data_IF_586785895600
#
_entry.id   IF_586785895600
#
_cell.length_a   1.000
_cell.length_b   1.000
_cell.length_c   1.000
_cell.angle_alpha   90.00
_cell.angle_beta   90.00
_cell.angle_gamma   90.00
#
_symmetry.space_group_name_H-M   'P 1'
#
loop_
_entity.id
_entity.type
_entity.pdbx_description
1 polymer ?
#
# COMPACT_ATOMS: atom_id res chain seq x y z
N UNK A 1 -2.15 7.87 64.57
CA UNK A 1 -2.37 7.31 63.03
C UNK A 1 -1.40 8.58 62.02
N UNK A 2 0.04 7.74 62.21
CA UNK A 2 1.10 8.46 61.75
C UNK A 2 1.04 8.28 60.00
N UNK A 3 1.87 9.65 59.18
CA UNK A 3 1.13 9.28 58.23
C UNK A 3 3.07 9.23 57.41
N UNK A 4 3.15 8.14 56.69
CA UNK A 4 4.72 8.27 56.29
C UNK A 4 4.26 8.72 55.39
N UNK A 5 5.35 9.62 55.10
CA UNK A 5 6.00 10.14 53.94
C UNK A 5 6.27 9.56 52.50
N UNK A 6 5.95 9.23 51.77
CA UNK A 6 6.59 8.33 50.25
C UNK A 6 6.95 9.33 49.80
N UNK A 7 8.58 9.28 49.84
CA UNK A 7 9.42 9.85 48.69
C UNK A 7 9.43 9.22 47.32
N UNK A 8 8.93 9.99 46.60
CA UNK A 8 8.16 10.10 44.86
C UNK A 8 9.85 10.07 44.31
N UNK A 9 10.55 9.21 43.76
CA UNK A 9 11.70 9.02 43.10
C UNK A 9 11.71 9.90 41.73
N UNK A 10 12.78 10.18 41.65
CA UNK A 10 13.06 11.07 39.89
C UNK A 10 12.96 10.58 38.76
N UNK A 11 12.10 11.29 38.12
CA UNK A 11 12.04 10.54 36.61
C UNK A 11 13.21 10.53 35.53
N UNK A 12 14.13 10.58 36.07
CA UNK A 12 15.10 11.49 34.90
C UNK A 12 16.52 10.11 34.84
N UNK A 13 16.23 8.75 34.69
CA UNK A 13 17.11 7.86 34.47
C UNK A 13 16.69 7.22 33.28
N UNK A 14 16.93 7.95 32.11
CA UNK A 14 16.55 7.19 30.92
C UNK A 14 17.60 5.90 30.51
N UNK A 15 16.86 4.92 30.35
CA UNK A 15 18.11 3.27 30.21
C UNK A 15 19.03 3.99 29.19
N UNK A 16 20.65 3.24 29.22
CA UNK A 16 20.78 3.18 27.98
C UNK A 16 20.55 2.17 26.59
N UNK A 17 20.07 3.18 25.67
CA UNK A 17 19.61 2.55 24.63
C UNK A 17 20.75 2.03 24.09
N UNK A 18 21.34 1.05 23.98
CA UNK A 18 22.55 0.41 22.68
C UNK A 18 21.48 -0.64 21.48
N UNK A 19 21.63 -0.11 20.75
CA UNK A 19 21.05 -0.54 19.40
C UNK A 19 21.57 -1.72 19.76
N UNK A 20 21.07 -3.06 19.45
CA UNK A 20 22.13 -4.20 19.01
C UNK A 20 22.21 -4.14 17.50
N UNK A 21 23.69 -4.58 17.28
CA UNK A 21 24.11 -4.13 16.26
C UNK A 21 23.22 -4.97 15.12
N UNK A 22 22.76 -4.46 14.15
CA UNK A 22 21.97 -6.14 13.11
C UNK A 22 22.71 -7.11 13.22
N UNK A 23 21.78 -8.24 13.44
CA UNK A 23 22.20 -9.77 13.52
C UNK A 23 22.28 -10.19 12.05
N UNK A 24 23.26 -10.62 11.95
CA UNK A 24 24.29 -10.68 10.21
C UNK A 24 23.61 -12.49 10.42
N UNK A 25 22.81 -12.64 10.06
CA UNK A 25 22.60 -13.77 9.02
C UNK A 25 21.76 -13.90 7.94
N UNK A 26 21.74 -12.68 6.73
CA UNK A 26 20.96 -13.18 5.04
C UNK A 26 21.73 -14.63 5.04
N UNK A 27 20.83 -15.95 5.43
CA UNK A 27 20.75 -16.88 4.54
C UNK A 27 20.59 -16.51 2.72
N UNK A 28 21.58 -16.73 2.07
CA UNK A 28 21.16 -15.79 0.92
C UNK A 28 20.02 -16.32 0.15
N UNK A 29 19.55 -14.93 0.28
CA UNK A 29 18.53 -15.14 -0.78
C UNK A 29 18.61 -15.68 -2.00
N UNK A 30 17.65 -16.84 -2.37
CA UNK A 30 18.28 -17.35 -3.41
C UNK A 30 16.99 -16.75 -4.61
N UNK A 31 17.51 -15.92 -5.44
CA UNK A 31 16.87 -15.47 -6.62
C UNK A 31 16.56 -16.28 -7.98
N UNK A 32 15.20 -16.15 -8.00
CA UNK A 32 14.21 -16.73 -9.07
C UNK A 32 14.39 -16.39 -10.30
N UNK A 33 14.89 -16.76 -11.30
CA UNK A 33 14.17 -16.12 -12.54
C UNK A 33 13.10 -16.85 -13.21
N UNK A 34 12.36 -17.85 -12.86
CA UNK A 34 11.35 -18.22 -13.31
C UNK A 34 10.16 -18.77 -12.12
N UNK A 35 9.47 -19.05 -12.00
CA UNK A 35 8.10 -19.77 -11.13
C UNK A 35 6.98 -20.34 -11.44
N UNK A 36 6.89 -21.85 -10.86
CA UNK A 36 5.62 -22.28 -11.15
C UNK A 36 4.52 -22.13 -10.63
N UNK A 37 3.46 -21.74 -11.12
CA UNK A 37 2.00 -21.69 -10.68
C UNK A 37 1.07 -22.39 -11.72
N UNK A 38 0.52 -22.91 -11.00
CA UNK A 38 -0.81 -24.23 -12.06
C UNK A 38 0.04 -24.88 -12.72
N UNK A 39 1.02 -25.49 -12.44
CA UNK A 39 1.73 -26.29 -13.35
C UNK A 39 2.20 -25.76 -14.88
N UNK A 40 2.09 -24.05 -14.77
CA UNK A 40 2.65 -23.39 -15.76
C UNK A 40 4.07 -22.18 -14.92
N UNK A 41 5.03 -22.05 -15.78
CA UNK A 41 6.07 -22.25 -15.85
C UNK A 41 6.21 -20.36 -16.38
N UNK A 42 6.67 -19.40 -15.29
CA UNK A 42 6.16 -18.24 -15.28
C UNK A 42 7.68 -17.06 -15.48
N UNK A 43 7.71 -16.30 -16.05
CA UNK A 43 9.01 -15.40 -15.78
C UNK A 43 8.65 -14.72 -14.04
N UNK A 44 9.58 -14.19 -13.23
CA UNK A 44 9.49 -13.23 -12.33
C UNK A 44 10.64 -12.25 -13.13
N UNK A 45 10.19 -11.57 -12.48
CA UNK A 45 10.33 -9.59 -12.39
C UNK A 45 11.12 -9.13 -11.28
N UNK A 46 12.41 -8.41 -11.65
CA UNK A 46 12.84 -7.57 -10.25
C UNK A 46 13.07 -8.43 -9.06
N UNK A 47 13.12 -9.90 -9.25
CA UNK A 47 13.13 -10.83 -7.84
C UNK A 47 14.22 -10.63 -7.11
N UNK A 48 15.71 -10.32 -7.41
CA UNK A 48 16.65 -10.05 -6.55
C UNK A 48 16.58 -8.85 -5.63
N UNK A 49 15.57 -8.28 -5.98
CA UNK A 49 15.42 -7.35 -4.42
C UNK A 49 13.92 -8.26 -3.53
N UNK A 50 12.81 -8.69 -4.31
CA UNK A 50 11.77 -9.54 -4.03
C UNK A 50 12.78 -10.77 -2.79
N UNK A 51 13.31 -11.42 -3.68
CA UNK A 51 14.21 -12.49 -2.81
C UNK A 51 14.47 -11.97 -1.17
N UNK A 52 15.33 -11.12 -1.32
CA UNK A 52 15.94 -10.20 -0.21
C UNK A 52 14.73 -9.83 1.01
N UNK A 53 13.40 -9.61 0.21
CA UNK A 53 12.34 -9.61 1.15
C UNK A 53 11.42 -10.38 1.72
N UNK A 54 11.71 -12.02 0.91
CA UNK A 54 10.90 -13.06 1.17
C UNK A 54 12.00 -13.82 2.30
N UNK A 55 13.20 -13.34 2.49
CA UNK A 55 14.12 -13.59 3.51
C UNK A 55 13.95 -12.90 4.67
N UNK A 56 13.61 -11.57 4.42
CA UNK A 56 13.75 -10.79 5.97
C UNK A 56 12.24 -11.03 6.37
N UNK A 57 10.66 -11.51 5.91
CA UNK A 57 9.92 -11.69 6.17
C UNK A 57 9.42 -13.08 6.20
N UNK A 58 10.28 -14.19 6.30
CA UNK A 58 10.19 -15.47 6.19
C UNK A 58 9.16 -15.66 5.70
N UNK A 59 8.96 -15.58 4.55
CA UNK A 59 8.27 -16.08 3.62
C UNK A 59 8.75 -17.39 2.57
N UNK A 60 8.23 -18.68 2.92
CA UNK A 60 8.05 -19.73 2.65
C UNK A 60 8.20 -19.61 0.66
N UNK A 61 9.47 -20.55 0.35
CA UNK A 61 9.94 -20.46 -0.83
C UNK A 61 8.81 -21.41 -1.78
N UNK A 62 7.04 -21.99 -0.98
CA UNK A 62 5.86 -22.38 -1.91
C UNK A 62 5.52 -21.78 -1.95
N UNK A 63 5.19 -20.13 -1.64
CA UNK A 63 4.12 -19.50 -1.23
C UNK A 63 2.93 -19.57 -2.08
N UNK A 64 3.42 -19.87 -3.66
CA UNK A 64 1.97 -19.97 -4.41
C UNK A 64 1.40 -21.54 -4.50
N UNK A 65 2.00 -22.30 -3.67
CA UNK A 65 1.85 -23.84 -3.95
C UNK A 65 0.43 -24.36 -3.72
N UNK A 66 -0.06 -24.90 -4.78
CA UNK A 66 -1.35 -24.92 -4.56
C UNK A 66 -2.70 -23.74 -5.73
N UNK A 67 -2.11 -23.28 -5.48
CA UNK A 67 -2.30 -21.30 -6.30
C UNK A 67 -3.13 -22.21 -7.61
N UNK A 68 -4.20 -21.83 -8.22
CA UNK A 68 -4.74 -21.93 -9.50
C UNK A 68 -5.14 -20.45 -9.84
N UNK A 69 -4.92 -20.18 -11.23
CA UNK A 69 -5.32 -19.07 -11.66
C UNK A 69 -6.63 -19.09 -12.36
N UNK A 70 -7.40 -20.04 -12.49
CA UNK A 70 -8.62 -20.27 -12.37
C UNK A 70 -9.67 -19.44 -11.33
N UNK A 71 -9.05 -19.40 -9.65
CA UNK A 71 -9.18 -18.67 -8.87
C UNK A 71 -9.42 -17.41 -8.89
N UNK A 72 -8.64 -16.35 -10.05
CA UNK A 72 -8.91 -15.16 -9.98
C UNK A 72 -9.96 -15.24 -10.84
N UNK A 73 -10.94 -14.40 -9.61
CA UNK A 73 -11.96 -13.52 -9.78
C UNK A 73 -11.87 -12.32 -9.63
N UNK A 74 -12.68 -11.39 -10.37
CA UNK A 74 -12.62 -10.07 -10.45
C UNK A 74 -13.63 -9.85 -8.76
N UNK A 75 -11.93 -10.27 -7.78
CA UNK A 75 -12.44 -9.11 -6.80
C UNK A 75 -13.09 -7.92 -6.91
N UNK A 76 -14.33 -7.38 -5.90
CA UNK A 76 -15.50 -6.75 -6.05
C UNK A 76 -14.61 -5.08 -5.89
N UNK A 77 -13.41 -5.04 -6.43
CA UNK A 77 -12.66 -3.02 -6.23
C UNK A 77 -13.65 -2.64 -7.58
N UNK A 78 -13.48 -1.34 -7.59
CA UNK A 78 -14.14 -0.61 -8.34
C UNK A 78 -12.99 -0.67 -9.82
N UNK A 79 -12.09 -1.70 -9.88
CA UNK A 79 -11.26 -1.35 -10.82
C UNK A 79 -10.98 -2.62 -11.50
N UNK A 80 -11.81 -3.68 -11.18
CA UNK A 80 -11.95 -4.97 -11.93
C UNK A 80 -10.85 -5.87 -11.97
N UNK A 81 -9.87 -5.65 -11.68
CA UNK A 81 -8.58 -6.74 -11.71
C UNK A 81 -8.96 -7.80 -11.02
N UNK A 82 -8.80 -8.39 -11.59
CA UNK A 82 -8.70 -10.29 -11.00
C UNK A 82 -7.88 -10.10 -9.70
N UNK A 83 -8.17 -10.97 -8.44
CA UNK A 83 -7.54 -10.94 -6.94
C UNK A 83 -8.01 -12.46 -6.74
N UNK A 84 -7.50 -13.17 -6.10
CA UNK A 84 -7.71 -14.34 -5.35
C UNK A 84 -6.64 -15.01 -4.18
N UNK A 85 -7.36 -15.27 -3.33
CA UNK A 85 -6.12 -15.69 -1.84
C UNK A 85 -5.69 -17.36 -2.42
N UNK A 86 -4.34 -17.06 -1.95
CA UNK A 86 -3.26 -18.02 -1.90
C UNK A 86 -4.05 -19.10 -0.61
N UNK A 87 -4.21 -20.66 -0.64
CA UNK A 87 -4.29 -21.62 0.84
C UNK A 87 -3.32 -21.25 1.52
N UNK A 88 -2.24 -20.64 2.26
CA UNK A 88 -1.34 -20.04 2.86
C UNK A 88 -1.46 -18.60 3.15
N UNK A 89 -2.78 -17.73 2.84
CA UNK A 89 -3.25 -16.42 3.25
C UNK A 89 -2.28 -15.56 2.73
N UNK A 90 -1.96 -15.83 1.58
CA UNK A 90 -1.43 -14.56 0.18
C UNK A 90 -2.03 -14.29 -0.27
N UNK A 91 -2.48 -13.12 -1.05
CA UNK A 91 -3.35 -12.64 -2.13
C UNK A 91 -2.08 -12.80 -3.26
N UNK A 92 -2.85 -12.98 -4.40
CA UNK A 92 -2.36 -12.89 -5.99
C UNK A 92 -3.32 -11.97 -6.51
N UNK A 93 -2.91 -10.87 -7.26
CA UNK A 93 -3.51 -10.07 -8.16
C UNK A 93 -2.97 -9.69 -9.36
N UNK A 94 -4.05 -9.81 -10.46
CA UNK A 94 -3.39 -9.57 -11.78
C UNK A 94 -3.71 -7.88 -12.35
N UNK A 95 -2.09 -7.99 -12.46
CA UNK A 95 -2.03 -6.30 -12.79
C UNK A 95 -2.26 -5.72 -14.11
N UNK A 96 -2.76 -4.68 -14.80
CA UNK A 96 -2.73 -3.45 -15.69
C UNK A 96 -0.80 -4.00 -16.08
N UNK A 97 -0.82 -3.49 -17.64
CA UNK A 97 -0.04 -2.74 -17.94
C UNK A 97 0.58 -2.00 -17.60
N UNK A 98 -0.04 -1.04 -17.08
CA UNK A 98 0.53 0.26 -16.56
C UNK A 98 0.79 -0.29 -14.84
N UNK A 99 0.71 -0.71 -14.32
CA UNK A 99 0.78 -0.91 -13.43
C UNK A 99 1.83 -2.34 -13.08
N UNK A 100 2.29 -2.83 -13.85
CA UNK A 100 3.11 -3.93 -14.56
C UNK A 100 5.24 -2.79 -14.53
N UNK A 101 4.42 -1.84 -15.61
CA UNK A 101 5.69 -1.15 -15.85
C UNK A 101 5.84 -0.20 -14.75
N UNK A 102 4.95 0.31 -14.08
CA UNK A 102 5.81 1.23 -12.88
C UNK A 102 6.36 0.49 -11.61
N UNK A 103 5.18 -1.01 -11.66
CA UNK A 103 5.84 -2.44 -10.39
C UNK A 103 7.19 -2.11 -10.53
N UNK A 104 7.43 -2.68 -12.03
CA UNK A 104 9.42 -2.84 -12.19
C UNK A 104 10.61 -1.65 -12.52
N UNK A 105 9.84 -0.37 -12.51
CA UNK A 105 10.40 0.67 -12.65
C UNK A 105 11.13 1.01 -11.21
N UNK A 106 10.07 1.05 -10.17
CA UNK A 106 9.89 1.32 -9.02
C UNK A 106 10.41 -0.08 -7.77
N UNK A 107 10.51 -0.74 -8.33
CA UNK A 107 10.75 -2.12 -7.37
C UNK A 107 11.86 -2.10 -6.42
N UNK A 108 12.77 -1.23 -6.54
CA UNK A 108 14.36 -1.20 -6.01
C UNK A 108 13.72 -0.42 -4.65
N UNK A 109 13.56 0.42 -4.92
CA UNK A 109 12.97 1.40 -3.91
C UNK A 109 12.06 0.90 -2.74
N UNK A 110 10.63 0.57 -3.39
CA UNK A 110 9.90 -0.01 -2.78
C UNK A 110 10.73 -0.90 -1.96
N UNK A 111 11.02 -2.11 -2.57
CA UNK A 111 11.81 -2.97 -1.59
C UNK A 111 12.60 -2.17 -0.41
N UNK A 112 13.61 -1.28 -0.66
CA UNK A 112 13.86 -0.73 0.35
C UNK A 112 13.68 -0.67 1.72
N UNK A 113 12.30 0.72 0.95
CA UNK A 113 11.51 0.69 1.93
C UNK A 113 11.20 -0.36 2.79
N UNK A 114 10.47 -1.51 2.30
CA UNK A 114 10.28 -2.00 2.76
C UNK A 114 10.62 -2.98 3.64
N UNK A 115 11.95 -2.82 3.78
CA UNK A 115 13.62 -3.37 4.78
C UNK A 115 13.58 -2.82 5.64
N UNK A 116 12.82 -1.70 6.06
CA UNK A 116 13.13 -1.21 7.36
C UNK A 116 12.26 -1.50 8.67
N UNK A 117 11.34 -2.06 8.20
CA UNK A 117 10.73 -2.60 9.29
C UNK A 117 9.65 -2.11 9.87
N UNK A 118 9.23 -0.23 9.59
CA UNK A 118 8.30 0.63 9.73
C UNK A 118 7.35 1.11 8.66
N UNK A 119 7.52 0.18 7.40
CA UNK A 119 6.17 0.94 6.78
C UNK A 119 4.79 -0.09 6.70
N UNK A 120 4.21 0.86 6.29
CA UNK A 120 2.86 0.49 6.22
C UNK A 120 1.87 0.11 4.72
N UNK A 121 3.22 0.29 3.64
CA UNK A 121 2.63 -0.28 2.60
C UNK A 121 2.85 -1.74 2.33
N UNK A 122 1.66 -2.15 1.58
CA UNK A 122 1.41 -3.65 1.23
C UNK A 122 3.12 -4.43 0.69
N UNK A 123 3.18 -5.37 1.58
CA UNK A 123 4.81 -6.02 0.81
C UNK A 123 4.20 -7.21 0.12
N UNK A 124 4.93 -6.63 -1.48
CA UNK A 124 4.86 -7.62 -2.78
C UNK A 124 6.13 -8.62 -2.45
N UNK A 125 5.55 -9.81 -2.69
CA UNK A 125 6.54 -11.16 -2.60
C UNK A 125 7.34 -11.62 -3.81
N UNK A 126 6.51 -11.46 -4.98
CA UNK A 126 6.63 -12.00 -6.12
C UNK A 126 6.14 -11.62 -7.08
N UNK A 127 6.78 -10.89 -8.32
CA UNK A 127 6.39 -10.54 -9.31
C UNK A 127 6.55 -11.00 -10.81
N UNK A 128 5.45 -11.98 -11.01
CA UNK A 128 5.58 -12.86 -12.49
C UNK A 128 4.43 -13.19 -13.23
N UNK A 129 4.81 -13.33 -14.02
CA UNK A 129 4.02 -13.44 -15.47
C UNK A 129 4.38 -13.68 -16.77
N UNK A 130 3.43 -14.11 -17.99
CA UNK A 130 3.22 -15.07 -18.70
C UNK A 130 2.09 -14.65 -19.62
N UNK A 131 2.85 -14.38 -20.98
CA UNK A 131 2.04 -14.12 -22.18
C UNK A 131 1.13 -12.68 -21.98
N UNK A 132 1.85 -11.57 -21.94
CA UNK A 132 1.00 -10.27 -21.43
C UNK A 132 -0.46 -10.08 -20.14
N UNK A 133 0.27 -11.49 -19.61
CA UNK A 133 -0.52 -11.04 -18.13
C UNK A 133 0.62 -11.10 -17.08
N UNK A 134 0.61 -10.25 -15.89
CA UNK A 134 0.92 -9.46 -14.96
C UNK A 134 0.34 -10.20 -13.63
N UNK A 135 1.25 -10.71 -12.68
CA UNK A 135 0.54 -10.82 -11.39
C UNK A 135 1.38 -10.62 -10.33
N UNK A 136 1.11 -9.98 -8.71
CA UNK A 136 1.67 -9.91 -7.39
C UNK A 136 1.30 -10.98 -6.66
N UNK A 137 2.41 -11.66 -6.25
CA UNK A 137 1.60 -12.43 -4.65
C UNK A 137 2.56 -11.49 -3.80
N UNK A 138 1.47 -11.12 -3.03
CA UNK A 138 1.28 -9.71 -1.82
C UNK A 138 0.89 -10.56 -0.44
N UNK A 139 1.57 -9.79 0.85
CA UNK A 139 0.67 -10.28 2.53
C UNK A 139 -0.26 -10.07 2.07
N UNK A 140 -1.49 -10.58 2.70
CA UNK A 140 -2.16 -10.21 3.28
C UNK A 140 -2.65 -9.30 4.46
N UNK A 141 -3.05 -7.98 4.47
CA UNK A 141 -3.04 -7.04 5.70
C UNK A 141 -3.64 -7.75 7.08
N UNK A 142 -5.03 -8.45 6.27
CA UNK A 142 -5.75 -9.16 7.71
C UNK A 142 -5.36 -10.20 8.50
N UNK A 143 -4.05 -10.56 7.63
CA UNK A 143 -3.33 -11.95 8.34
C UNK A 143 -2.13 -11.77 8.87
N UNK A 144 -1.29 -12.35 9.56
CA UNK A 144 -0.47 -13.00 9.89
C UNK A 144 0.08 -14.58 9.03
N UNK A 145 1.31 -14.41 7.84
CA UNK A 145 1.74 -15.30 7.65
C UNK A 145 1.55 -17.11 8.62
N UNK A 146 0.89 -17.87 8.72
CA UNK A 146 1.02 -18.61 9.18
C UNK A 146 0.03 -18.96 10.79
N UNK A 147 -0.98 -17.79 10.02
CA UNK A 147 -2.09 -18.09 11.12
C UNK A 147 -3.52 -18.90 9.99
N UNK A 148 -4.04 -19.57 10.44
CA UNK A 148 -5.44 -19.74 9.74
C UNK A 148 -6.29 -19.15 9.46
N UNK A 149 -6.75 -18.49 8.08
CA UNK A 149 -7.43 -17.48 7.66
C UNK A 149 -9.25 -17.85 8.71
N UNK A 150 -9.57 -19.16 8.40
CA UNK A 150 -10.69 -19.42 9.40
C UNK A 150 -11.25 -18.95 10.74
N UNK A 151 -9.87 -18.58 11.60
CA UNK A 151 -9.87 -18.09 12.92
C UNK A 151 -10.55 -16.91 13.10
N UNK A 152 -9.88 -15.88 12.06
CA UNK A 152 -9.59 -14.44 12.30
C UNK A 152 -10.57 -13.84 11.54
N UNK A 153 -11.67 -13.05 12.54
CA UNK A 153 -12.99 -12.07 12.88
C UNK A 153 -12.76 -10.71 12.37
N UNK A 154 -13.22 -10.35 11.74
CA UNK A 154 -12.66 -8.99 11.65
C UNK A 154 -14.78 -8.63 11.67
N UNK A 155 -15.25 -7.43 12.85
CA UNK A 155 -16.05 -7.24 12.99
C UNK A 155 -16.51 -6.18 12.06
N UNK A 156 -15.55 -5.10 11.74
CA UNK A 156 -15.25 -3.99 10.89
C UNK A 156 -14.39 -4.19 9.67
N UNK A 157 -14.23 -3.45 8.51
CA UNK A 157 -13.55 -3.11 7.55
C UNK A 157 -13.06 -1.73 7.02
N UNK A 158 -12.67 -0.97 7.01
CA UNK A 158 -12.75 0.28 6.44
C UNK A 158 -11.32 0.33 5.50
N UNK A 159 -12.37 1.31 4.26
CA UNK A 159 -11.51 1.52 3.05
C UNK A 159 -11.17 3.24 3.10
N UNK A 160 -10.09 3.97 4.23
CA UNK A 160 -10.05 4.67 4.27
C UNK A 160 -9.15 5.77 3.20
N UNK A 161 -9.24 6.54 2.02
CA UNK A 161 -8.67 7.27 1.00
C UNK A 161 -8.39 8.75 1.60
N UNK A 162 -8.89 9.08 2.58
CA UNK A 162 -9.28 10.75 3.48
C UNK A 162 -9.38 12.26 2.34
N UNK A 163 -9.83 11.18 1.34
CA UNK A 163 -10.84 12.14 0.50
C UNK A 163 -12.27 12.47 0.04
N UNK A 164 -12.85 13.70 0.33
CA UNK A 164 -14.40 14.04 -0.15
C UNK A 164 -14.61 12.69 -1.57
N UNK A 165 -14.84 11.80 -1.84
CA UNK A 165 -14.97 11.38 -3.07
C UNK A 165 -16.21 9.95 -2.54
N UNK A 166 -16.82 10.24 -1.61
CA UNK A 166 -17.95 8.90 -1.37
C UNK A 166 -18.81 9.29 -2.19
N UNK A 167 -19.19 8.56 -2.99
CA UNK A 167 -20.43 8.49 -3.73
C UNK A 167 -21.95 8.23 -3.24
N UNK A 168 -21.88 8.26 -2.01
CA UNK A 168 -22.77 8.13 -1.24
C UNK A 168 -23.30 9.87 -0.13
N UNK A 169 -22.30 10.86 -0.57
CA UNK A 169 -22.71 11.51 0.07
C UNK A 169 -23.93 12.45 -0.15
N UNK A 170 -24.76 13.54 0.54
CA UNK A 170 -26.03 14.27 0.14
C UNK A 170 -25.83 15.46 0.83
N UNK A 171 -26.35 16.39 0.36
CA UNK A 171 -26.37 17.67 1.71
C UNK A 171 -27.69 18.29 0.83
N UNK A 172 -28.48 18.61 1.83
CA UNK A 172 -29.83 18.85 1.99
C UNK A 172 -31.00 17.70 0.99
N UNK A 173 -30.68 16.47 1.25
CA UNK A 173 -31.34 15.30 0.35
C UNK A 173 -30.80 15.42 -1.16
N UNK A 174 -29.89 15.94 -1.80
CA UNK A 174 -28.94 16.61 -2.74
C UNK A 174 -27.63 16.17 -3.10
N UNK A 175 -27.52 15.31 -3.86
CA UNK A 175 -26.27 14.33 -3.90
C UNK A 175 -25.20 15.44 -4.45
N UNK A 176 -24.56 15.12 -3.50
CA UNK A 176 -23.04 16.21 -3.69
C UNK A 176 -21.95 15.37 -5.16
N UNK A 177 -21.82 16.42 -6.28
CA UNK A 177 -21.35 16.83 -6.96
C UNK A 177 -19.87 15.90 -6.91
N UNK A 178 -20.04 14.53 -7.15
CA UNK A 178 -18.24 13.52 -7.45
C UNK A 178 -17.14 14.37 -7.90
N UNK A 179 -16.41 14.41 -6.85
CA UNK A 179 -14.83 15.07 -7.20
C UNK A 179 -13.96 14.18 -7.52
N UNK A 180 -13.59 13.43 -8.78
CA UNK A 180 -13.18 12.13 -9.07
C UNK A 180 -12.06 12.93 -9.35
N UNK A 181 -11.03 13.14 -8.22
CA UNK A 181 -9.74 13.45 -7.86
C UNK A 181 -9.35 12.85 -6.73
N UNK A 182 -8.30 11.77 -7.15
CA UNK A 182 -7.66 11.38 -4.87
C UNK A 182 -6.81 12.20 -4.38
N UNK A 183 -6.79 13.68 -5.23
CA UNK A 183 -6.40 14.19 -4.50
C UNK A 183 -7.32 16.13 -4.42
N UNK A 184 -8.07 15.71 -4.08
CA UNK A 184 -9.13 17.60 -3.20
C UNK A 184 -8.92 18.33 -2.50
N UNK A 185 -8.20 18.33 -1.96
CA UNK A 185 -7.45 19.28 -0.77
C UNK A 185 -5.91 18.77 -0.38
N UNK A 186 -4.98 19.59 -1.52
CA UNK A 186 -3.57 19.52 -1.62
C UNK A 186 -3.36 20.07 0.01
N UNK A 187 -4.09 21.46 0.63
CA UNK A 187 -3.83 21.50 2.09
C UNK A 187 -3.98 20.60 2.98
N UNK A 188 -4.42 19.80 2.59
CA UNK A 188 -4.57 18.10 3.60
C UNK A 188 -4.71 17.47 3.19
N UNK A 189 -3.03 16.93 2.88
CA UNK A 189 -2.27 15.87 2.69
C UNK A 189 -2.48 15.01 4.00
N UNK A 190 -3.35 14.19 4.07
CA UNK A 190 -3.40 13.15 5.10
C UNK A 190 -2.07 11.91 4.66
N UNK A 191 -0.81 11.89 5.35
CA UNK A 191 0.11 11.01 5.81
C UNK A 191 0.93 11.83 4.93
N UNK A 192 1.51 12.83 5.91
CA UNK A 192 2.65 13.29 6.41
C UNK A 192 3.42 13.73 4.94
N UNK A 193 3.07 14.91 3.95
CA UNK A 193 3.67 15.55 3.46
C UNK A 193 4.67 16.87 4.74
N UNK A 194 5.89 16.11 5.09
CA UNK A 194 6.58 16.85 5.71
C UNK A 194 7.31 18.60 5.06
N UNK A 195 6.59 18.43 4.32
CA UNK A 195 6.85 19.52 3.31
C UNK A 195 5.58 20.53 3.76
N UNK A 196 6.08 21.60 4.53
CA UNK A 196 5.86 22.73 4.22
C UNK A 196 4.83 23.29 3.17
N UNK A 197 3.81 22.67 2.94
CA UNK A 197 2.95 22.82 1.68
C UNK A 197 2.37 24.43 1.18
N UNK A 198 2.60 25.32 2.20
CA UNK A 198 2.40 26.37 2.22
C UNK A 198 3.02 27.22 1.06
N UNK A 199 4.51 26.89 0.78
CA UNK A 199 4.93 27.41 -1.15
C UNK A 199 4.75 26.61 -1.85
N UNK A 200 3.56 27.22 -2.93
CA UNK A 200 2.59 26.30 -3.86
C UNK A 200 3.57 26.53 -5.06
N UNK A 201 5.30 26.82 -5.19
CA UNK A 201 5.94 26.96 -5.90
C UNK A 201 6.63 25.82 -6.18
N UNK A 202 6.68 25.00 -4.90
CA UNK A 202 8.18 24.29 -4.94
C UNK A 202 7.20 22.50 -4.81
N UNK A 203 6.26 22.17 -4.18
CA UNK A 203 5.69 21.10 -4.63
C UNK A 203 5.15 20.73 -5.96
N UNK A 204 5.78 19.88 -6.95
CA UNK A 204 5.27 19.59 -8.34
C UNK A 204 3.63 19.14 -8.21
N UNK A 205 3.09 18.92 -6.98
CA UNK A 205 1.36 18.28 -6.53
C UNK A 205 0.50 19.34 -6.58
N UNK A 206 1.24 20.96 -6.56
CA UNK A 206 0.49 21.85 -6.98
C UNK A 206 0.03 22.22 -8.59
N UNK A 207 1.01 21.73 -9.01
CA UNK A 207 1.54 22.49 -9.90
C UNK A 207 1.08 21.99 -11.66
N UNK A 208 0.89 20.41 -11.29
CA UNK A 208 -0.37 20.02 -12.44
C UNK A 208 -1.84 20.24 -12.04
N UNK A 209 -2.46 21.14 -11.32
CA UNK A 209 -3.52 21.06 -11.18
C UNK A 209 -4.18 22.59 -12.00
N UNK A 210 -3.10 23.30 -12.29
CA UNK A 210 -3.31 25.01 -13.01
C UNK A 210 -2.98 24.70 -14.85
N UNK A 211 -3.58 23.36 -15.28
CA UNK A 211 -4.06 22.93 -16.48
C UNK A 211 -5.41 22.53 -16.87
N UNK A 212 -6.49 23.83 -16.70
CA UNK A 212 -7.45 23.88 -17.34
C UNK A 212 -8.09 25.27 -16.56
N UNK A 213 -7.87 26.35 -16.41
CA UNK A 213 -8.79 27.41 -16.14
C UNK A 213 -9.29 28.59 -16.76
N UNK A 214 -8.72 28.51 -18.11
CA UNK A 214 -9.21 29.17 -19.33
C UNK A 214 -10.91 29.11 -19.45
N UNK A 215 -11.22 28.01 -19.22
CA UNK A 215 -12.86 27.85 -19.51
C UNK A 215 -13.54 28.06 -17.82
N UNK A 216 -12.97 28.63 -17.07
CA UNK A 216 -13.81 28.87 -15.77
C UNK A 216 -13.90 30.28 -16.16
N UNK A 217 -13.05 31.22 -16.54
CA UNK A 217 -13.46 33.07 -16.52
C UNK A 217 -14.55 33.21 -16.97
N UNK A 218 -15.44 32.87 -17.95
CA UNK A 218 -16.48 32.91 -18.96
C UNK A 218 -17.65 32.75 -17.89
N UNK A 219 -18.18 32.47 -17.03
CA UNK A 219 -19.35 32.06 -15.96
C UNK A 219 -18.94 32.98 -15.04
N UNK A 220 -18.22 33.80 -14.39
CA UNK A 220 -18.31 34.45 -13.33
C UNK A 220 -18.40 36.15 -13.85
N UNK A 221 -18.71 36.57 -14.90
CA UNK A 221 -18.60 37.80 -15.20
C UNK A 221 -20.41 37.96 -15.54
N UNK A 222 -21.61 37.08 -15.01
CA UNK A 222 -22.86 37.87 -15.51
C UNK A 222 -23.23 37.30 -14.37
N UNK A 223 -23.57 38.13 -13.57
CA UNK A 223 -24.61 38.50 -12.03
C UNK A 223 -24.11 39.24 -11.32
N UNK A 224 -24.44 41.18 -11.78
CA UNK A 224 -24.27 41.84 -10.40
C UNK A 224 -26.05 42.18 -11.25
N UNK A 225 -27.17 42.02 -10.23
CA UNK A 225 -28.09 42.55 -10.81
C UNK A 225 -28.49 43.33 -9.46
N UNK A 226 -28.85 44.90 -9.37
CA UNK A 226 -29.90 45.68 -8.44
C UNK A 226 -31.09 45.25 -8.40
#
# INVERSE_FOLDING_TARGET
MELEAVELEDPQKAPDSKTPAPDTIHESAVELKETKVDGQTMEVYGDKHFARLRSIYKVPPDLLKNFKLEDLSTGGGKGGSPLAFTPNGYIVKELSQGDHDSLVEMTEALCNRLTEKRSLLIRFFLHFGKHGRYFVAMSNVFYTPGQNPELIFWKYSFDLKGCRDDKLMKEDNEKIPEIHKRFYMCYNCWYGCDCLCADIEYCGCAARARLDTTKAKHLLSMGSFN
#
